data_IF_112209122502
#
_entry.id   IF_112209122502
#
_cell.length_a   1.000
_cell.length_b   1.000
_cell.length_c   1.000
_cell.angle_alpha   90.00
_cell.angle_beta   90.00
_cell.angle_gamma   90.00
#
_symmetry.space_group_name_H-M   'P 1'
#
loop_
_entity.id
_entity.type
_entity.pdbx_description
1 polymer ?
#
# COMPACT_ATOMS: atom_id res chain seq x y z
N UNK A 1 32.93 26.13 6.03
CA UNK A 1 31.41 26.12 5.76
C UNK A 1 31.18 25.11 4.91
N UNK A 2 31.08 24.81 3.70
CA UNK A 2 31.15 23.85 2.22
C UNK A 2 31.99 22.89 2.51
N UNK A 3 33.07 22.66 3.49
CA UNK A 3 33.96 21.62 3.01
C UNK A 3 33.49 20.90 4.80
N UNK A 4 32.71 21.58 5.95
CA UNK A 4 32.16 20.82 6.84
C UNK A 4 31.66 19.95 6.46
N UNK A 5 30.27 20.37 5.57
CA UNK A 5 29.13 19.89 5.17
C UNK A 5 29.66 18.66 4.03
N UNK A 6 30.30 19.04 3.42
CA UNK A 6 31.27 17.65 2.84
C UNK A 6 31.36 16.71 3.18
N UNK A 7 32.37 16.97 4.57
CA UNK A 7 33.32 16.00 5.52
C UNK A 7 31.73 15.18 6.00
N UNK A 8 30.91 16.00 6.41
CA UNK A 8 29.67 15.82 7.05
C UNK A 8 28.83 14.52 6.37
N UNK A 9 29.14 14.80 5.13
CA UNK A 9 28.14 13.77 3.84
C UNK A 9 28.85 12.50 3.69
N UNK A 10 30.51 12.70 3.97
CA UNK A 10 31.57 11.40 3.62
C UNK A 10 31.47 10.49 4.84
N UNK A 11 30.84 11.18 5.88
CA UNK A 11 31.10 10.53 7.58
C UNK A 11 29.75 9.32 7.14
N UNK A 12 28.78 9.97 6.81
CA UNK A 12 27.75 8.98 6.65
C UNK A 12 27.26 8.01 5.60
N UNK A 13 28.28 8.41 4.15
CA UNK A 13 28.20 7.07 3.45
C UNK A 13 28.68 5.73 4.07
N UNK A 14 28.80 5.39 4.75
CA UNK A 14 29.31 4.10 5.25
C UNK A 14 28.69 3.37 6.45
N UNK A 15 27.38 4.20 6.47
CA UNK A 15 26.41 3.51 7.45
C UNK A 15 25.31 3.12 5.98
N UNK A 16 25.26 3.39 5.02
CA UNK A 16 24.65 3.28 3.42
C UNK A 16 24.90 1.64 3.45
N UNK A 17 25.83 1.30 3.62
CA UNK A 17 26.61 0.11 2.88
C UNK A 17 26.82 -0.76 3.74
N UNK A 18 25.73 -1.70 4.29
CA UNK A 18 25.51 -2.78 4.78
C UNK A 18 24.37 -3.78 3.87
N UNK A 19 24.61 -3.99 2.98
CA UNK A 19 24.46 -4.97 2.01
C UNK A 19 24.49 -6.96 2.53
N UNK A 20 24.07 -7.22 3.63
CA UNK A 20 23.81 -8.69 4.05
C UNK A 20 23.02 -9.31 3.03
N UNK A 21 23.49 -10.27 2.09
CA UNK A 21 23.10 -11.29 1.70
C UNK A 21 22.78 -12.65 2.15
N UNK A 22 21.67 -12.33 3.21
CA UNK A 22 21.08 -13.56 3.74
C UNK A 22 19.74 -13.48 3.14
N UNK A 23 19.14 -14.85 2.44
CA UNK A 23 18.02 -15.04 2.29
C UNK A 23 17.01 -14.80 3.40
N UNK A 24 15.92 -13.39 3.61
CA UNK A 24 15.36 -12.92 4.45
C UNK A 24 13.98 -13.94 4.70
N UNK A 25 14.33 -14.76 5.47
CA UNK A 25 12.80 -15.50 5.59
C UNK A 25 12.15 -14.90 6.58
N UNK A 26 11.07 -14.55 5.74
CA UNK A 26 10.28 -13.03 6.69
C UNK A 26 9.49 -14.48 7.73
N UNK A 27 9.13 -15.60 7.50
CA UNK A 27 8.60 -16.69 8.24
C UNK A 27 9.23 -16.76 8.86
N UNK A 28 10.81 -16.22 9.68
CA UNK A 28 11.10 -16.96 10.59
C UNK A 28 10.78 -16.58 12.20
N UNK A 29 10.88 -17.29 13.17
CA UNK A 29 11.16 -16.91 14.44
C UNK A 29 11.84 -15.60 14.55
N UNK A 30 11.41 -14.82 15.61
CA UNK A 30 11.37 -13.55 15.69
C UNK A 30 11.53 -12.55 14.85
N UNK A 31 10.75 -12.89 13.42
CA UNK A 31 11.10 -12.37 12.56
C UNK A 31 10.28 -10.64 12.51
N UNK A 32 10.63 -9.46 12.42
CA UNK A 32 9.27 -8.51 12.42
C UNK A 32 9.20 -8.18 10.56
N UNK A 33 7.90 -7.94 10.74
CA UNK A 33 7.08 -7.17 9.47
C UNK A 33 6.22 -5.92 10.16
N UNK A 34 6.45 -5.31 8.62
CA UNK A 34 5.70 -4.14 8.43
C UNK A 34 5.18 -4.33 6.90
N UNK A 35 3.53 -3.75 6.91
CA UNK A 35 3.24 -3.61 5.14
C UNK A 35 2.25 -2.19 5.25
N UNK A 36 1.93 -1.91 4.34
CA UNK A 36 0.93 -0.71 4.33
C UNK A 36 0.33 -0.79 3.04
N UNK A 37 -1.06 -0.44 2.39
CA UNK A 37 -0.96 0.25 1.30
C UNK A 37 -2.57 0.54 0.75
N UNK A 38 -2.79 0.67 0.02
CA UNK A 38 -4.53 0.81 -0.28
C UNK A 38 -5.26 0.36 -1.03
N UNK A 39 -6.71 -0.27 -0.47
CA UNK A 39 -7.49 -1.24 -1.60
C UNK A 39 -7.69 -1.00 -3.15
N UNK A 40 -7.55 -2.07 -3.92
CA UNK A 40 -8.09 -1.54 -5.12
C UNK A 40 -8.50 -3.04 -5.36
N UNK A 41 -10.43 -2.65 -6.25
CA UNK A 41 -11.04 -3.45 -6.80
C UNK A 41 -11.26 -3.85 -7.92
N UNK A 42 -11.38 -4.71 -8.59
CA UNK A 42 -11.93 -5.18 -9.88
C UNK A 42 -13.78 -6.11 -9.84
N UNK A 43 -14.20 -5.50 -10.86
CA UNK A 43 -15.52 -5.69 -10.49
C UNK A 43 -15.95 -6.63 -12.18
N UNK A 44 -16.66 -7.70 -11.67
CA UNK A 44 -17.46 -8.08 -13.58
C UNK A 44 -18.91 -7.50 -13.46
N UNK A 45 -19.14 -7.73 -14.98
CA UNK A 45 -20.13 -6.83 -15.48
C UNK A 45 -21.67 -7.43 -14.35
N UNK A 46 -21.79 -5.70 -14.38
CA UNK A 46 -23.46 -6.01 -13.47
C UNK A 46 -24.77 -5.81 -14.03
N UNK A 47 -25.95 -6.45 -13.73
CA UNK A 47 -27.14 -6.43 -13.80
C UNK A 47 -27.62 -5.28 -12.67
N UNK A 48 -27.68 -4.18 -13.42
CA UNK A 48 -28.82 -2.37 -12.73
C UNK A 48 -30.32 -2.90 -12.89
N UNK A 49 -31.08 -3.26 -11.53
CA UNK A 49 -32.74 -3.01 -12.07
C UNK A 49 -33.28 -1.47 -11.73
N UNK A 50 -33.79 -0.86 -12.58
CA UNK A 50 -34.59 0.20 -12.08
C UNK A 50 -36.27 0.35 -12.00
N UNK A 51 -36.85 0.74 -11.03
CA UNK A 51 -38.10 0.25 -10.56
C UNK A 51 -39.07 1.43 -9.85
N UNK A 52 -40.03 2.08 -10.78
CA UNK A 52 -41.06 3.07 -10.29
C UNK A 52 -41.97 2.92 -11.06
N UNK A 53 -42.86 4.06 -10.10
CA UNK A 53 -44.47 4.52 -11.60
C UNK A 53 -44.24 4.48 -12.68
N UNK A 54 -44.69 3.88 -13.60
CA UNK A 54 -44.61 3.60 -14.91
C UNK A 54 -43.53 3.66 -15.38
N UNK A 55 -42.00 2.61 -14.83
CA UNK A 55 -40.88 2.00 -15.29
C UNK A 55 -40.68 0.70 -14.56
N UNK A 56 -40.44 0.24 -15.28
CA UNK A 56 -39.36 -1.00 -14.86
C UNK A 56 -38.70 -1.95 -16.17
N UNK A 57 -37.23 -1.44 -15.88
CA UNK A 57 -36.19 -1.75 -16.54
C UNK A 57 -35.01 -2.30 -15.97
N UNK A 58 -34.22 -3.16 -16.56
CA UNK A 58 -32.79 -3.15 -16.47
C UNK A 58 -31.71 -2.99 -17.44
N UNK A 59 -30.56 -2.48 -16.95
CA UNK A 59 -29.28 -2.59 -17.66
C UNK A 59 -28.68 -3.77 -17.77
N UNK A 60 -28.37 -4.03 -18.98
CA UNK A 60 -27.16 -5.54 -18.01
C UNK A 60 -26.06 -4.93 -19.36
N UNK A 61 -24.56 -5.94 -18.54
CA UNK A 61 -23.82 -5.61 -19.11
C UNK A 61 -22.75 -4.33 -18.65
N UNK A 62 -23.11 -3.70 -17.20
CA UNK A 62 -23.03 -2.32 -16.86
C UNK A 62 -21.08 -3.05 -16.08
N UNK A 63 -20.32 -2.08 -17.05
CA UNK A 63 -19.01 -2.69 -15.85
C UNK A 63 -19.16 -1.24 -14.99
N UNK A 64 -18.63 -1.47 -13.91
CA UNK A 64 -17.77 -0.89 -12.74
C UNK A 64 -16.77 -0.96 -13.03
N UNK A 65 -16.33 0.53 -12.57
CA UNK A 65 -14.59 0.88 -11.85
C UNK A 65 -14.30 1.00 -10.84
N UNK A 66 -13.26 0.70 -10.47
CA UNK A 66 -12.23 1.43 -9.57
C UNK A 66 -11.93 2.91 -8.98
N UNK A 67 -12.12 3.24 -8.48
CA UNK A 67 -12.09 4.62 -7.68
C UNK A 67 -11.10 4.87 -6.74
N UNK A 68 -9.40 5.18 -8.06
CA UNK A 68 -8.19 5.26 -7.01
C UNK A 68 -8.57 6.89 -6.51
N UNK A 69 -7.68 7.15 -6.06
CA UNK A 69 -7.14 9.05 -5.82
C UNK A 69 -7.03 9.04 -7.32
N UNK A 70 -7.15 10.31 -7.91
CA UNK A 70 -6.58 11.17 -9.45
C UNK A 70 -5.60 11.67 -8.96
N UNK A 71 -4.87 11.96 -8.03
CA UNK A 71 -3.56 12.51 -7.49
C UNK A 71 -2.82 11.35 -6.90
N UNK A 72 -1.25 10.92 -7.56
CA UNK A 72 -0.38 9.96 -6.84
C UNK A 72 -0.08 10.30 -5.46
N UNK A 73 0.20 11.90 -5.25
CA UNK A 73 0.92 12.31 -4.04
C UNK A 73 0.03 12.00 -3.03
N UNK A 74 -1.82 11.81 -3.10
CA UNK A 74 -2.15 11.38 -2.52
C UNK A 74 -1.75 10.16 -1.36
N UNK A 75 -0.87 9.36 -2.09
CA UNK A 75 -0.55 7.62 -1.20
C UNK A 75 0.65 7.79 -0.91
N UNK A 76 1.26 9.25 -0.70
CA UNK A 76 2.87 9.31 -0.39
C UNK A 76 2.52 10.70 0.70
N UNK A 77 1.78 11.29 0.61
CA UNK A 77 1.20 12.38 1.63
C UNK A 77 1.31 12.00 3.00
N UNK A 78 2.11 12.53 3.93
CA UNK A 78 1.81 11.86 5.32
C UNK A 78 0.26 12.80 5.89
N UNK A 79 0.11 13.62 5.22
CA UNK A 79 -1.31 14.23 5.82
C UNK A 79 -2.56 13.76 4.96
N UNK A 80 -2.48 12.97 3.89
CA UNK A 80 -3.79 12.15 3.43
C UNK A 80 -3.15 11.19 3.30
N UNK A 81 -2.37 9.78 3.91
CA UNK A 81 -2.28 8.62 3.73
C UNK A 81 -3.02 7.73 4.31
N UNK A 82 -4.37 8.21 5.03
CA UNK A 82 -5.70 7.48 5.44
C UNK A 82 -6.45 7.11 4.24
N UNK A 83 -6.33 8.05 3.13
CA UNK A 83 -7.42 8.44 2.00
C UNK A 83 -6.56 7.89 1.27
N UNK A 84 -7.63 6.67 -0.02
CA UNK A 84 -8.94 6.41 -0.15
C UNK A 84 -9.41 5.73 1.07
N UNK A 85 -8.85 4.45 1.26
CA UNK A 85 -8.90 3.57 2.48
C UNK A 85 -7.42 2.48 2.50
N UNK A 86 -6.94 3.31 3.76
CA UNK A 86 -5.82 2.61 4.09
C UNK A 86 -5.82 1.26 4.91
N UNK A 87 -4.52 0.75 4.62
CA UNK A 87 -3.93 -0.24 5.42
C UNK A 87 -2.80 -0.82 5.77
N UNK A 88 -2.41 -0.74 7.35
CA UNK A 88 -1.03 -0.73 7.62
C UNK A 88 -1.14 -1.73 8.73
N UNK A 89 -0.58 -2.75 8.97
CA UNK A 89 0.14 -4.18 9.55
C UNK A 89 1.76 -3.87 9.93
N UNK A 90 2.17 -4.20 11.21
CA UNK A 90 3.06 -4.11 11.86
C UNK A 90 2.89 -5.60 12.83
N UNK A 91 3.66 -6.55 12.49
CA UNK A 91 3.75 -7.82 13.08
C UNK A 91 5.49 -8.23 14.03
N UNK A 92 5.04 -9.44 14.70
CA UNK A 92 6.34 -10.19 15.00
C UNK A 92 6.21 -11.21 15.45
N UNK A 93 6.91 -12.59 14.85
CA UNK A 93 6.71 -14.40 14.74
C UNK A 93 7.27 -14.47 16.11
N UNK A 94 6.49 -14.83 16.75
CA UNK A 94 6.15 -15.98 18.10
C UNK A 94 7.06 -16.98 17.40
N UNK A 95 7.07 -18.12 16.62
CA UNK A 95 7.24 -18.87 16.23
C UNK A 95 7.66 -18.87 14.77
N UNK A 96 8.08 -20.17 14.33
CA UNK A 96 8.17 -19.59 12.64
C UNK A 96 7.08 -20.06 12.16
N UNK A 97 6.47 -19.52 11.00
CA UNK A 97 5.64 -19.63 9.84
C UNK A 97 4.14 -19.41 11.00
N UNK A 98 4.19 -18.23 11.55
CA UNK A 98 3.43 -17.79 12.43
C UNK A 98 2.01 -16.93 11.91
N UNK A 99 2.31 -15.60 11.07
CA UNK A 99 1.83 -14.50 10.68
C UNK A 99 1.73 -14.74 9.21
#
# INVERSE_FOLDING_TARGET
MKTFIILSFLLVLPFLGTSQKTSKDSQAKRAMFVYWGYNRSAYTNSKISFFGPGYDFSLAGVQATDRPSPDFITYVDPSTLTVPQFNARIGFNFKKKWA
#
